data_IF_830868888431
#
_entry.id   IF_830868888431
#
_cell.length_a   1.000
_cell.length_b   1.000
_cell.length_c   1.000
_cell.angle_alpha   90.00
_cell.angle_beta   90.00
_cell.angle_gamma   90.00
#
_symmetry.space_group_name_H-M   'P 1'
#
loop_
_entity.id
_entity.type
_entity.pdbx_description
1 polymer ?
#
# COMPACT_ATOMS: atom_id res chain seq x y z
N UNK A 1 -12.22 7.23 106.56
CA UNK A 1 -11.83 7.68 104.68
C UNK A 1 -11.30 6.13 104.32
N UNK A 2 -11.53 5.51 103.03
CA UNK A 2 -12.01 5.56 101.68
C UNK A 2 -13.25 4.44 101.47
N UNK A 3 -14.30 4.78 100.73
CA UNK A 3 -14.64 4.18 99.92
C UNK A 3 -14.51 3.94 98.59
N UNK A 4 -14.25 2.48 98.23
CA UNK A 4 -13.26 2.40 96.94
C UNK A 4 -14.86 1.44 96.26
N UNK A 5 -15.20 2.46 95.08
CA UNK A 5 -16.48 2.42 94.14
C UNK A 5 -15.86 1.21 93.16
N UNK A 6 -16.46 0.04 93.09
CA UNK A 6 -16.46 -0.86 91.83
C UNK A 6 -17.70 -0.57 90.59
N UNK A 7 -16.37 -0.21 89.87
CA UNK A 7 -16.57 0.39 88.14
C UNK A 7 -16.70 -0.77 87.46
N UNK A 8 -18.30 -0.91 87.18
CA UNK A 8 -18.29 -2.12 85.95
C UNK A 8 -17.97 -0.85 84.90
N UNK A 9 -17.09 -1.71 83.91
CA UNK A 9 -16.79 -1.17 82.47
C UNK A 9 -17.52 -1.89 80.99
N UNK A 10 -18.95 -2.00 80.74
CA UNK A 10 -19.84 -1.92 79.66
C UNK A 10 -18.86 -2.15 78.65
N UNK A 11 -18.49 -3.35 78.11
CA UNK A 11 -17.89 -3.19 76.92
C UNK A 11 -18.69 -3.17 75.68
N UNK A 12 -18.61 -1.76 74.84
CA UNK A 12 -19.11 -1.80 74.07
C UNK A 12 -18.56 -2.76 72.64
N UNK A 13 -19.11 -3.92 71.95
CA UNK A 13 -18.43 -4.27 70.62
C UNK A 13 -19.27 -3.24 69.54
N UNK A 14 -18.13 -2.87 68.61
CA UNK A 14 -18.01 -2.11 67.49
C UNK A 14 -18.52 -3.44 66.13
N UNK A 15 -19.77 -3.81 66.11
CA UNK A 15 -19.46 -4.41 64.85
C UNK A 15 -19.08 -3.84 63.61
N UNK A 16 -17.91 -4.30 63.29
CA UNK A 16 -16.90 -4.13 62.11
C UNK A 16 -17.97 -4.21 60.93
N UNK A 17 -18.79 -3.25 59.86
CA UNK A 17 -19.28 -3.32 58.70
C UNK A 17 -18.55 -4.08 57.92
N UNK A 18 -18.61 -4.88 57.32
CA UNK A 18 -17.56 -5.40 55.75
C UNK A 18 -18.60 -4.44 55.32
N UNK A 19 -17.78 -3.69 54.40
CA UNK A 19 -17.84 -2.85 52.91
C UNK A 19 -17.44 -4.00 51.95
N UNK A 20 -18.26 -4.71 51.34
CA UNK A 20 -18.07 -5.66 50.35
C UNK A 20 -17.76 -4.87 49.24
N UNK A 21 -16.92 -4.35 48.20
CA UNK A 21 -16.49 -3.90 47.20
C UNK A 21 -17.58 -4.21 46.16
N UNK A 22 -18.57 -3.31 45.28
CA UNK A 22 -19.82 -3.89 44.46
C UNK A 22 -18.71 -4.34 43.06
N UNK A 23 -19.73 -5.40 42.30
CA UNK A 23 -19.41 -6.26 41.60
C UNK A 23 -19.17 -5.12 40.25
N UNK A 24 -17.36 -5.06 39.82
CA UNK A 24 -16.97 -4.16 39.10
C UNK A 24 -17.52 -5.12 37.49
N UNK A 25 -18.91 -4.25 36.59
CA UNK A 25 -18.99 -5.59 35.46
C UNK A 25 -17.99 -4.94 34.95
N UNK A 26 -17.50 -6.03 34.69
CA UNK A 26 -16.29 -6.37 33.72
C UNK A 26 -16.87 -6.03 31.89
N UNK A 27 -16.43 -4.70 31.42
CA UNK A 27 -16.83 -4.60 30.53
C UNK A 27 -15.91 -5.42 29.16
N UNK A 28 -17.36 -5.79 28.83
CA UNK A 28 -17.42 -6.23 27.49
C UNK A 28 -16.14 -5.81 26.35
N UNK A 29 -15.07 -6.73 26.12
CA UNK A 29 -13.80 -6.22 25.68
C UNK A 29 -14.56 -5.66 23.67
N UNK A 30 -13.93 -4.63 23.14
CA UNK A 30 -14.82 -4.67 21.62
C UNK A 30 -13.91 -5.28 21.05
N UNK A 31 -14.59 -6.15 19.82
CA UNK A 31 -13.66 -6.84 19.04
C UNK A 31 -12.68 -5.79 18.32
N UNK A 32 -11.05 -6.30 17.51
CA UNK A 32 -10.45 -5.67 16.80
C UNK A 32 -11.06 -6.20 15.35
N UNK A 33 -11.56 -5.29 14.48
CA UNK A 33 -11.68 -5.53 12.80
C UNK A 33 -10.31 -6.33 12.37
N UNK A 34 -11.16 -6.90 11.26
CA UNK A 34 -10.26 -7.96 10.34
C UNK A 34 -10.24 -6.68 9.54
N UNK A 35 -8.64 -6.56 8.81
CA UNK A 35 -8.67 -5.77 7.70
C UNK A 35 -7.74 -6.72 6.59
N UNK A 36 -8.70 -6.38 5.71
CA UNK A 36 -7.63 -6.99 4.09
C UNK A 36 -7.48 -5.85 3.11
N UNK A 37 -6.75 -6.41 1.93
CA UNK A 37 -6.57 -5.41 0.79
C UNK A 37 -7.84 -5.83 -0.04
N UNK A 38 -8.80 -4.92 -0.66
CA UNK A 38 -10.29 -5.09 -1.28
C UNK A 38 -9.66 -4.87 -2.97
N UNK A 39 -8.19 -3.73 -2.67
CA UNK A 39 -8.43 -3.45 -4.48
C UNK A 39 -7.10 -3.14 -3.99
N UNK A 40 -6.56 -3.11 -5.29
CA UNK A 40 -5.22 -2.04 -6.05
C UNK A 40 -4.95 -1.56 -7.25
N UNK A 41 -4.30 -0.05 -6.99
CA UNK A 41 -4.10 0.42 -8.61
C UNK A 41 -2.91 1.03 -8.76
N UNK A 42 -2.41 1.81 -9.44
CA UNK A 42 -1.37 2.24 -9.65
C UNK A 42 -0.81 3.15 -8.25
N UNK A 43 -1.34 4.01 -8.15
CA UNK A 43 -1.26 5.36 -7.27
C UNK A 43 -2.07 4.77 -6.19
N UNK A 44 -2.60 3.90 -6.12
CA UNK A 44 -3.84 3.80 -5.04
C UNK A 44 -3.87 2.35 -4.11
N UNK A 45 -4.57 1.97 -2.75
CA UNK A 45 -4.38 0.58 -2.33
C UNK A 45 -6.26 0.78 -1.91
N UNK A 46 -7.21 0.21 -1.77
CA UNK A 46 -8.25 -0.13 -1.01
C UNK A 46 -8.27 -1.05 0.26
N UNK A 47 -7.97 -0.64 1.29
CA UNK A 47 -8.35 -1.87 2.13
C UNK A 47 -10.02 -1.70 2.76
N UNK A 48 -10.21 -2.73 3.29
CA UNK A 48 -11.93 -3.25 3.79
C UNK A 48 -11.48 -3.99 5.32
N UNK A 49 -12.91 -3.68 5.85
CA UNK A 49 -12.62 -4.70 7.11
C UNK A 49 -13.91 -4.80 7.20
N UNK A 50 -13.77 -6.20 8.60
CA UNK A 50 -15.36 -6.66 8.94
C UNK A 50 -15.85 -5.55 10.11
N UNK A 51 -17.33 -5.65 10.03
CA UNK A 51 -18.18 -5.06 10.80
C UNK A 51 -17.89 -5.24 11.95
N UNK A 52 -17.74 -4.46 13.14
CA UNK A 52 -17.76 -4.85 14.40
C UNK A 52 -19.14 -4.45 15.37
N UNK A 53 -19.93 -4.95 15.90
CA UNK A 53 -20.80 -5.05 16.70
C UNK A 53 -20.92 -3.55 17.49
N UNK A 54 -22.27 -2.81 17.24
CA UNK A 54 -22.24 -1.61 17.77
C UNK A 54 -20.95 -0.45 17.26
N UNK A 55 -20.73 -0.74 16.64
CA UNK A 55 -19.08 0.14 15.87
C UNK A 55 -20.40 1.18 15.22
N UNK A 56 -20.06 2.96 15.60
CA UNK A 56 -20.73 3.65 14.88
C UNK A 56 -19.31 4.04 13.99
N UNK A 57 -17.83 3.95 14.51
CA UNK A 57 -16.90 4.58 13.59
C UNK A 57 -15.81 3.50 13.40
N UNK A 58 -14.63 4.20 12.44
CA UNK A 58 -13.37 3.43 12.74
C UNK A 58 -12.52 3.93 12.59
N UNK A 59 -11.42 4.21 13.30
CA UNK A 59 -10.44 4.96 13.32
C UNK A 59 -9.55 4.24 12.68
N UNK A 60 -8.75 4.39 11.33
CA UNK A 60 -8.05 3.78 10.64
C UNK A 60 -6.39 5.06 10.05
N UNK A 61 -5.10 3.94 10.73
CA UNK A 61 -4.04 4.32 10.96
C UNK A 61 -3.35 4.10 9.61
N UNK A 62 -2.64 4.61 8.91
CA UNK A 62 -1.52 4.22 7.68
C UNK A 62 -0.05 4.75 7.70
N UNK A 63 0.30 4.30 7.32
CA UNK A 63 1.89 4.33 6.82
C UNK A 63 3.10 3.59 5.85
N UNK A 64 3.88 4.20 5.06
CA UNK A 64 4.94 3.96 4.75
C UNK A 64 5.62 2.38 5.52
N UNK A 65 5.78 2.82 6.72
CA UNK A 65 6.81 1.77 7.32
C UNK A 65 5.50 0.51 8.27
N UNK A 66 6.22 -0.85 7.79
CA UNK A 66 5.46 -1.83 8.51
C UNK A 66 5.93 -1.58 10.38
N UNK A 67 6.47 -0.56 10.82
CA UNK A 67 6.77 0.20 12.28
C UNK A 67 5.18 0.70 12.60
N UNK A 68 5.06 1.03 11.55
CA UNK A 68 3.59 2.20 11.75
C UNK A 68 4.10 3.55 12.02
N UNK A 69 5.62 3.47 11.99
CA UNK A 69 6.46 4.79 12.02
C UNK A 69 5.65 6.07 11.92
N UNK A 70 5.82 7.53 12.32
CA UNK A 70 4.89 8.19 11.59
C UNK A 70 3.81 7.73 10.70
N UNK A 71 2.80 7.13 11.56
CA UNK A 71 1.82 6.83 10.71
C UNK A 71 0.61 7.98 10.84
N UNK A 72 -0.19 8.33 9.57
CA UNK A 72 -1.63 9.18 9.92
C UNK A 72 -2.29 8.33 10.22
N UNK A 73 -3.44 9.10 10.97
CA UNK A 73 -5.00 8.10 10.60
C UNK A 73 -6.01 9.42 10.38
N UNK A 74 -7.08 8.59 10.00
CA UNK A 74 -8.73 9.34 9.80
C UNK A 74 -9.55 8.69 10.68
N UNK A 75 -10.83 9.47 10.72
CA UNK A 75 -11.71 8.30 11.09
C UNK A 75 -12.89 8.61 10.39
N UNK A 76 -14.27 7.41 9.81
CA UNK A 76 -14.84 6.51 9.07
C UNK A 76 -15.67 6.16 9.09
N UNK A 77 -17.14 6.77 9.01
CA UNK A 77 -17.99 5.53 9.12
C UNK A 77 -18.20 4.47 8.11
N UNK A 78 -17.56 4.46 6.99
CA UNK A 78 -17.08 3.51 6.19
C UNK A 78 -16.51 2.12 6.84
N UNK A 79 -16.70 1.42 5.86
CA UNK A 79 -15.68 -0.29 6.32
C UNK A 79 -14.46 -0.52 4.96
N UNK A 80 -14.54 0.72 4.52
CA UNK A 80 -13.58 0.97 3.32
C UNK A 80 -12.41 1.90 3.17
N UNK A 81 -11.22 2.13 2.81
CA UNK A 81 -10.65 3.10 3.52
C UNK A 81 -9.45 2.84 1.77
N UNK A 82 -9.54 3.74 1.05
CA UNK A 82 -9.03 4.02 -0.36
C UNK A 82 -7.96 5.35 -0.71
N UNK A 83 -6.74 4.72 -0.42
CA UNK A 83 -6.02 5.19 0.28
C UNK A 83 -5.40 6.00 -0.99
N UNK A 84 -5.30 6.87 -1.98
CA UNK A 84 -4.89 7.52 -3.34
C UNK A 84 -3.94 8.24 -3.22
N UNK A 85 -3.14 8.67 -4.93
CA UNK A 85 -1.51 9.33 -4.58
C UNK A 85 -0.17 8.87 -3.76
N UNK A 86 -0.68 7.27 -3.73
CA UNK A 86 -0.03 6.40 -3.14
C UNK A 86 1.44 6.69 -4.33
N UNK A 87 2.77 6.49 -4.16
CA UNK A 87 4.16 6.23 -5.32
C UNK A 87 4.18 4.35 -5.46
N UNK A 88 3.62 4.23 -7.10
CA UNK A 88 2.95 3.16 -7.54
C UNK A 88 4.35 1.97 -7.44
N UNK A 89 4.54 0.42 -6.79
CA UNK A 89 5.31 0.14 -6.70
C UNK A 89 5.88 -0.25 -5.69
N UNK A 90 5.61 0.90 -4.33
CA UNK A 90 5.45 0.50 -2.94
C UNK A 90 4.21 -0.05 -2.03
N UNK A 91 5.06 -0.86 -0.76
CA UNK A 91 3.57 -1.02 0.14
C UNK A 91 3.89 -0.20 1.16
N UNK A 92 2.47 0.20 1.52
CA UNK A 92 1.70 0.76 2.50
C UNK A 92 0.88 -0.37 3.53
N UNK A 93 0.90 0.18 4.56
CA UNK A 93 0.18 -0.53 5.84
C UNK A 93 -0.59 0.05 6.08
N UNK A 94 -2.02 -0.47 6.73
CA UNK A 94 -3.10 0.21 7.35
C UNK A 94 -3.49 -0.66 8.65
N UNK A 95 -3.72 -0.23 9.57
CA UNK A 95 -4.15 -0.43 10.83
C UNK A 95 -5.41 0.07 11.24
N UNK A 96 -6.44 -0.58 11.95
CA UNK A 96 -7.73 -0.49 11.66
C UNK A 96 -8.66 -0.50 13.53
N UNK A 97 -9.38 0.08 14.08
CA UNK A 97 -9.59 0.54 15.48
C UNK A 97 -11.33 0.57 15.35
N UNK A 98 -12.34 -0.19 15.94
CA UNK A 98 -13.18 -0.34 15.59
C UNK A 98 -13.41 0.91 16.83
N UNK A 99 -14.36 2.51 16.61
CA UNK A 99 -15.27 2.58 18.06
C UNK A 99 -16.78 2.74 18.67
N UNK A 100 -17.03 2.39 19.25
CA UNK A 100 -18.35 1.62 20.20
C UNK A 100 -18.85 2.78 21.46
N UNK A 101 -19.71 3.08 21.52
CA UNK A 101 -19.99 4.23 22.31
C UNK A 101 -18.68 5.50 23.05
N UNK A 102 -17.95 5.42 21.95
CA UNK A 102 -16.62 6.67 22.16
C UNK A 102 -15.22 5.97 22.95
N UNK A 103 -15.30 4.59 23.19
CA UNK A 103 -14.79 3.49 23.25
C UNK A 103 -14.20 3.10 21.82
N UNK A 104 -12.98 2.61 22.20
CA UNK A 104 -11.81 2.12 21.12
C UNK A 104 -11.45 0.90 20.99
N UNK A 105 -11.52 -0.14 20.43
CA UNK A 105 -11.10 -1.54 20.23
C UNK A 105 -9.82 -1.60 20.18
N UNK A 106 -9.38 -2.79 21.04
CA UNK A 106 -7.42 -3.35 20.36
C UNK A 106 -7.36 -2.71 18.81
N UNK A 107 -6.20 -2.70 18.29
CA UNK A 107 -5.67 -2.54 16.79
C UNK A 107 -5.62 -3.57 16.26
N UNK A 108 -6.28 -3.89 14.88
CA UNK A 108 -6.15 -4.84 13.88
C UNK A 108 -4.91 -5.18 14.22
N UNK A 109 -4.96 -6.39 13.10
CA UNK A 109 -3.63 -6.44 12.58
C UNK A 109 -2.95 -5.35 11.26
N UNK A 110 -1.36 -5.12 11.44
CA UNK A 110 -1.30 -4.25 10.20
C UNK A 110 -1.21 -5.11 8.60
N UNK A 111 -1.78 -4.59 7.97
CA UNK A 111 -2.15 -4.70 6.62
C UNK A 111 -1.69 -4.23 5.86
N UNK A 112 -0.10 -5.10 5.35
CA UNK A 112 0.21 -4.61 3.83
C UNK A 112 -0.59 -4.44 2.41
N UNK A 113 -0.21 -3.65 1.39
CA UNK A 113 -1.12 -3.23 0.35
C UNK A 113 0.07 -2.36 -0.45
N UNK A 114 0.36 -3.16 -1.53
CA UNK A 114 1.31 -2.86 -2.59
C UNK A 114 0.42 -1.96 -3.50
N UNK A 115 0.79 -0.39 -3.68
CA UNK A 115 0.46 0.23 -4.85
C UNK A 115 1.19 -0.41 -6.53
N UNK A 116 0.22 -1.05 -7.03
CA UNK A 116 0.47 -1.67 -8.18
C UNK A 116 1.49 -0.99 -8.79
N UNK A 117 2.85 -1.56 -9.06
CA UNK A 117 3.79 -0.98 -9.92
C UNK A 117 3.54 -0.99 -11.54
N UNK A 118 4.31 -0.47 -12.47
CA UNK A 118 4.04 -0.13 -13.18
C UNK A 118 5.02 -1.40 -13.92
N UNK A 119 4.30 -2.64 -14.99
CA UNK A 119 5.06 -3.52 -15.82
C UNK A 119 6.57 -2.95 -16.37
N UNK A 120 7.40 -3.34 -16.11
CA UNK A 120 8.47 -3.19 -17.29
C UNK A 120 8.78 -3.59 -18.35
N UNK A 121 9.25 -2.40 -19.27
CA UNK A 121 9.30 -3.12 -20.83
C UNK A 121 10.15 -4.27 -21.53
N UNK A 122 9.59 -5.35 -21.55
CA UNK A 122 11.34 -6.18 -22.04
C UNK A 122 11.40 -6.13 -23.21
N UNK A 123 12.63 -6.16 -24.30
CA UNK A 123 13.21 -5.58 -25.13
C UNK A 123 13.70 -7.16 -26.05
N UNK A 124 12.78 -6.99 -27.46
CA UNK A 124 13.98 -8.53 -28.38
C UNK A 124 14.32 -7.78 -29.17
N UNK A 125 15.70 -8.12 -30.00
CA UNK A 125 16.42 -7.58 -30.62
C UNK A 125 16.10 -8.18 -31.89
N UNK A 126 15.77 -7.32 -32.82
CA UNK A 126 15.36 -7.71 -34.22
C UNK A 126 16.91 -8.54 -34.96
N UNK A 127 17.10 -9.27 -34.80
CA UNK A 127 18.78 -9.94 -35.46
C UNK A 127 18.98 -9.43 -36.91
N UNK A 128 18.57 -8.89 -37.51
CA UNK A 128 18.57 -8.59 -39.00
C UNK A 128 18.30 -6.72 -38.91
N UNK A 129 17.30 -6.57 -38.17
CA UNK A 129 16.96 -4.85 -38.19
C UNK A 129 17.71 -4.51 -36.99
N UNK A 130 18.10 -2.75 -37.20
CA UNK A 130 18.66 -1.76 -36.30
C UNK A 130 17.32 -1.54 -35.74
N UNK A 131 16.60 -2.08 -34.48
CA UNK A 131 15.32 -2.09 -34.08
C UNK A 131 15.56 -3.35 -32.58
N UNK A 132 14.32 -2.98 -31.87
CA UNK A 132 13.89 -3.86 -30.88
C UNK A 132 11.95 -3.77 -30.50
N UNK A 133 11.81 -4.76 -30.73
CA UNK A 133 10.65 -5.43 -30.34
C UNK A 133 9.89 -5.33 -28.51
N UNK A 134 9.89 -4.24 -28.03
CA UNK A 134 9.18 -4.00 -26.97
C UNK A 134 7.71 -4.85 -26.42
N UNK A 135 7.59 -5.51 -25.10
CA UNK A 135 6.61 -5.93 -25.27
C UNK A 135 6.27 -5.60 -23.75
N UNK A 136 5.11 -5.19 -23.02
CA UNK A 136 4.60 -5.16 -21.60
C UNK A 136 3.73 -5.89 -21.34
N UNK A 137 3.30 -6.02 -19.87
CA UNK A 137 2.17 -6.62 -19.53
C UNK A 137 0.94 -5.39 -19.19
N UNK A 138 -0.11 -6.00 -19.20
CA UNK A 138 -1.24 -4.77 -19.18
C UNK A 138 -1.37 -4.16 -17.60
N UNK A 139 -1.78 -2.55 -17.47
CA UNK A 139 -1.93 -2.03 -16.34
C UNK A 139 -3.41 -1.93 -16.26
N UNK A 140 -3.87 -1.88 -15.10
CA UNK A 140 -5.30 -1.91 -14.48
C UNK A 140 -5.45 -0.12 -14.97
N UNK A 141 -6.56 -0.38 -15.57
CA UNK A 141 -7.11 0.98 -16.19
C UNK A 141 -6.59 1.43 -17.39
N UNK A 142 -5.32 1.20 -17.69
CA UNK A 142 -4.72 2.14 -18.69
C UNK A 142 -5.23 1.31 -20.15
N UNK A 143 -5.80 1.92 -20.62
CA UNK A 143 -6.09 2.17 -22.40
C UNK A 143 -5.06 2.79 -23.35
N UNK A 144 -3.84 3.59 -22.55
CA UNK A 144 -3.03 3.84 -23.78
C UNK A 144 -1.61 3.99 -22.85
N UNK A 145 -0.39 3.60 -23.31
CA UNK A 145 1.03 3.89 -23.43
C UNK A 145 1.70 5.14 -23.34
N UNK A 146 1.83 6.28 -22.70
CA UNK A 146 3.23 7.06 -23.04
C UNK A 146 4.38 5.92 -22.77
N UNK A 147 5.25 6.09 -24.09
CA UNK A 147 6.45 4.96 -24.00
C UNK A 147 7.34 6.22 -24.29
N UNK A 148 8.46 5.88 -23.44
CA UNK A 148 9.88 6.96 -24.10
C UNK A 148 10.78 5.71 -24.18
N UNK A 149 11.33 6.01 -25.23
CA UNK A 149 12.33 5.39 -25.46
C UNK A 149 14.13 6.25 -25.50
N UNK A 150 15.07 5.83 -24.82
CA UNK A 150 16.60 6.71 -25.59
C UNK A 150 17.90 5.84 -25.21
N UNK A 151 18.79 6.46 -25.95
CA UNK A 151 20.26 5.94 -25.94
C UNK A 151 20.93 5.94 -25.00
N UNK A 152 20.74 6.82 -23.64
CA UNK A 152 20.76 6.36 -22.43
C UNK A 152 20.04 5.96 -21.13
N UNK A 153 20.49 4.85 -20.31
CA UNK A 153 19.99 4.64 -18.84
C UNK A 153 18.86 5.82 -18.38
N UNK A 154 19.80 7.00 -18.71
CA UNK A 154 19.52 8.05 -17.82
C UNK A 154 18.21 9.13 -18.61
N UNK A 155 17.84 8.82 -20.22
CA UNK A 155 16.86 9.39 -20.59
C UNK A 155 17.43 10.47 -21.39
N UNK A 156 18.51 10.96 -21.12
CA UNK A 156 19.21 12.32 -21.50
C UNK A 156 19.95 12.37 -22.62
N UNK A 157 19.56 11.31 -23.53
CA UNK A 157 20.07 10.93 -25.16
C UNK A 157 19.69 10.55 -25.76
N UNK A 158 19.06 10.72 -27.17
CA UNK A 158 18.50 10.25 -28.25
C UNK A 158 16.96 10.10 -27.68
N UNK A 159 16.20 11.16 -26.70
CA UNK A 159 14.97 10.84 -25.92
C UNK A 159 14.01 11.32 -27.08
N UNK A 160 13.08 9.76 -27.33
CA UNK A 160 12.06 9.47 -28.13
C UNK A 160 10.77 9.31 -27.63
N UNK A 161 9.72 10.11 -26.70
CA UNK A 161 8.54 9.76 -26.88
C UNK A 161 7.41 9.70 -27.91
N UNK A 162 6.55 8.01 -27.60
CA UNK A 162 5.15 7.65 -28.35
C UNK A 162 4.40 7.52 -27.21
N UNK A 163 3.31 7.88 -28.27
CA UNK A 163 1.71 7.18 -27.25
C UNK A 163 1.08 5.80 -28.01
N UNK A 164 0.78 4.59 -27.86
CA UNK A 164 0.65 3.76 -27.80
C UNK A 164 -0.82 2.80 -27.10
N UNK A 165 -1.32 2.90 -27.87
CA UNK A 165 -2.80 1.95 -27.22
C UNK A 165 -2.31 0.41 -27.38
N UNK A 166 -1.54 -0.02 -28.02
CA UNK A 166 -0.94 -1.35 -27.71
C UNK A 166 0.16 -1.32 -26.66
N UNK A 167 0.10 -2.93 -26.30
CA UNK A 167 1.22 -3.08 -25.10
C UNK A 167 2.76 -3.66 -25.93
N UNK A 168 2.72 -3.31 -27.01
CA UNK A 168 4.02 -3.37 -27.60
C UNK A 168 4.27 -2.17 -28.81
N UNK A 169 5.55 -2.24 -28.54
CA UNK A 169 6.21 -1.01 -30.06
C UNK A 169 7.42 -1.94 -30.50
N UNK A 170 7.80 -1.55 -31.78
CA UNK A 170 9.09 -1.76 -32.12
C UNK A 170 9.48 -0.65 -32.17
N UNK A 171 10.98 -0.41 -32.25
CA UNK A 171 12.06 0.93 -32.50
C UNK A 171 12.76 0.53 -32.34
N UNK A 172 13.59 1.79 -33.50
CA UNK A 172 14.90 1.76 -34.06
C UNK A 172 15.87 2.13 -33.34
N UNK A 173 17.14 1.50 -33.10
CA UNK A 173 18.12 1.44 -32.39
C UNK A 173 19.18 0.88 -32.96
N UNK A 174 20.52 2.02 -33.14
CA UNK A 174 21.82 1.87 -33.61
C UNK A 174 22.14 0.41 -33.10
N UNK A 175 22.61 -0.31 -34.06
CA UNK A 175 23.15 -1.37 -33.84
C UNK A 175 24.72 -1.00 -32.77
N UNK A 176 25.16 -2.29 -32.20
CA UNK A 176 26.40 -1.60 -31.41
C UNK A 176 25.76 -1.43 -30.28
N UNK A 177 24.71 -0.71 -30.20
CA UNK A 177 24.19 -0.04 -28.76
C UNK A 177 23.09 -0.54 -28.55
N UNK A 178 22.77 0.12 -26.96
CA UNK A 178 21.51 -0.49 -26.22
C UNK A 178 20.22 0.35 -26.59
N UNK A 179 19.42 -0.21 -26.82
CA UNK A 179 17.88 0.88 -26.31
C UNK A 179 17.62 0.48 -25.18
N UNK A 180 16.56 1.76 -24.47
CA UNK A 180 16.53 2.01 -23.39
C UNK A 180 14.83 2.36 -23.54
N UNK A 181 13.98 1.91 -22.28
CA UNK A 181 12.93 1.92 -22.78
C UNK A 181 11.61 1.65 -21.60
N UNK A 182 11.44 3.18 -21.24
CA UNK A 182 10.26 3.23 -19.99
C UNK A 182 8.62 3.02 -20.56
N UNK A 183 7.73 2.96 -19.73
CA UNK A 183 6.36 2.97 -20.19
C UNK A 183 5.56 3.69 -18.83
N UNK A 184 4.66 4.44 -18.96
CA UNK A 184 3.43 4.98 -18.03
C UNK A 184 1.73 4.98 -18.89
N UNK A 185 1.27 4.55 -17.80
CA UNK A 185 -0.31 4.08 -18.04
C UNK A 185 -0.68 5.75 -18.28
N UNK A 186 -1.88 5.29 -19.01
CA UNK A 186 -2.68 6.37 -19.60
C UNK A 186 -3.71 5.85 -19.54
N UNK A 187 -5.04 6.95 -19.03
CA UNK A 187 -6.37 7.12 -19.14
C UNK A 187 -6.81 6.80 -20.96
N UNK A 188 -7.60 6.47 -21.05
CA UNK A 188 -8.80 6.94 -22.30
C UNK A 188 -8.49 8.25 -22.60
N UNK A 189 -8.96 9.29 -21.89
CA UNK A 189 -8.19 10.86 -22.28
C UNK A 189 -6.96 10.96 -21.88
N UNK A 190 -5.84 10.49 -22.08
CA UNK A 190 -4.26 10.35 -21.95
C UNK A 190 -4.26 11.04 -20.77
N UNK A 191 -4.39 10.94 -19.76
CA UNK A 191 -3.97 11.19 -18.25
C UNK A 191 -3.20 9.75 -17.99
N UNK A 192 -1.92 10.39 -17.25
CA UNK A 192 -1.42 9.84 -16.45
C UNK A 192 -2.22 9.04 -15.24
N UNK A 193 -2.30 7.49 -15.15
CA UNK A 193 -2.64 6.79 -14.04
C UNK A 193 -1.90 6.24 -13.13
N UNK A 194 -0.62 6.52 -13.34
CA UNK A 194 0.20 5.76 -12.22
C UNK A 194 1.51 7.63 -11.67
N UNK A 195 1.51 7.71 -10.73
CA UNK A 195 2.43 8.47 -10.14
C UNK A 195 3.84 8.82 -10.60
N UNK A 196 4.38 7.03 -11.13
CA UNK A 196 5.57 6.92 -11.37
C UNK A 196 5.75 6.53 -13.01
N UNK A 197 7.02 6.64 -13.91
CA UNK A 197 7.39 5.54 -14.89
C UNK A 197 7.68 4.16 -14.69
N UNK A 198 7.51 2.86 -15.62
CA UNK A 198 7.59 1.78 -15.04
C UNK A 198 9.40 1.84 -14.27
N UNK A 199 9.79 0.27 -14.36
CA UNK A 199 11.71 0.30 -14.40
C UNK A 199 11.99 0.48 -16.07
N UNK A 200 13.18 0.67 -16.07
CA UNK A 200 13.90 0.85 -18.14
C UNK A 200 14.14 -0.56 -17.99
N UNK A 201 13.18 -0.83 -18.97
CA UNK A 201 14.04 -1.89 -19.95
C UNK A 201 14.69 -1.42 -20.85
N UNK A 202 15.93 -2.73 -20.98
CA UNK A 202 16.83 -2.36 -21.78
C UNK A 202 17.17 -3.45 -22.31
N UNK A 203 17.88 -3.06 -23.99
CA UNK A 203 18.13 -4.39 -24.83
C UNK A 203 19.20 -3.96 -25.76
N UNK A 204 20.01 -4.73 -25.95
CA UNK A 204 21.37 -4.43 -26.97
C UNK A 204 21.39 -4.91 -28.47
N UNK A 205 21.50 -4.42 -29.22
CA UNK A 205 21.10 -4.30 -30.67
C UNK A 205 22.51 -4.83 -31.06
N UNK A 206 22.82 -6.13 -31.35
CA UNK A 206 24.61 -6.17 -32.16
C UNK A 206 24.67 -6.00 -33.14
N UNK A 207 26.04 -5.30 -33.86
CA UNK A 207 26.63 -4.97 -34.54
C UNK A 207 26.93 -6.73 -35.39
N UNK A 208 26.01 -6.53 -36.41
CA UNK A 208 26.18 -8.08 -37.22
C UNK A 208 28.11 -7.72 -38.05
N UNK A 209 28.30 -9.11 -38.07
CA UNK A 209 29.37 -9.45 -38.78
C UNK A 209 29.08 -10.16 -39.98
N UNK A 210 29.36 -10.40 -40.82
CA UNK A 210 28.76 -10.84 -42.42
C UNK A 210 28.75 -12.55 -41.98
N UNK A 211 27.93 -13.00 -42.26
CA UNK A 211 27.72 -14.56 -42.30
C UNK A 211 28.80 -14.59 -43.15
N UNK A 212 29.90 -15.09 -43.44
CA UNK A 212 30.75 -16.03 -44.07
C UNK A 212 30.44 -17.51 -44.13
N UNK A 213 29.88 -17.83 -45.20
CA UNK A 213 29.21 -19.17 -45.58
C UNK A 213 30.71 -20.20 -45.51
N UNK A 214 30.65 -21.18 -45.25
CA UNK A 214 31.62 -22.08 -45.47
C UNK A 214 31.96 -22.12 -46.63
N UNK A 215 33.71 -21.73 -46.91
CA UNK A 215 34.68 -21.76 -47.78
C UNK A 215 34.40 -23.42 -48.71
#
# INVERSE_FOLDING_TARGET
MRKTLVTVLAGLTVAAVLVQPAPVLAATAISAPGVWVSGAGASQVTWAWSAVGGATSYKVSFSRYASMAHASSTTTTSRIFKHAGLTSGHTYFVAVRAVVGGATSSRSKIVPGLAGAVPQPKGTAVPAGAAVDWRWNPYAGAAKYLVQQASSPTFQVGLQTHVVSRRTIRLAVTRGNYGYLRVKPLSSSGKAISSTWSLIGSCFVPSTGPLIGPT
#
